data_IF_368297715504
#
_entry.id   IF_368297715504
#
_cell.length_a   1.000
_cell.length_b   1.000
_cell.length_c   1.000
_cell.angle_alpha   90.00
_cell.angle_beta   90.00
_cell.angle_gamma   90.00
#
_symmetry.space_group_name_H-M   'P 1'
#
loop_
_entity.id
_entity.type
_entity.pdbx_description
1 polymer ?
#
# COMPACT_ATOMS: atom_id res chain seq x y z
N UNK A 1 -2.63 6.17 -2.31
CA UNK A 1 -3.27 6.03 -3.50
C UNK A 1 -4.42 6.63 -3.58
N UNK A 2 -5.09 6.68 -2.22
CA UNK A 2 -6.26 6.82 -1.87
C UNK A 2 -6.74 7.38 -0.44
N UNK A 3 -7.65 7.20 0.19
CA UNK A 3 -8.10 7.33 1.59
C UNK A 3 -7.33 6.67 2.43
N UNK A 4 -6.63 5.43 2.36
CA UNK A 4 -5.80 4.74 3.24
C UNK A 4 -4.66 5.22 3.09
N UNK A 5 -4.51 6.54 2.33
CA UNK A 5 -3.10 7.45 2.61
C UNK A 5 -3.21 8.20 3.87
N UNK A 6 -4.45 8.38 4.62
CA UNK A 6 -4.64 9.23 5.56
C UNK A 6 -4.47 8.90 6.69
N UNK A 7 -4.55 6.88 6.81
CA UNK A 7 -4.69 6.52 8.00
C UNK A 7 -3.17 6.11 8.15
N UNK A 8 -2.10 6.13 7.05
CA UNK A 8 -1.29 5.62 7.16
C UNK A 8 0.07 7.20 7.66
N UNK A 9 -0.78 8.37 7.42
CA UNK A 9 -0.46 9.53 7.79
C UNK A 9 -0.49 9.29 9.60
N UNK A 10 -1.90 8.90 9.94
CA UNK A 10 -2.20 8.58 11.39
C UNK A 10 -1.09 7.57 11.82
N UNK A 11 -0.93 6.60 10.96
CA UNK A 11 0.03 5.82 11.94
C UNK A 11 1.55 6.44 12.63
N UNK A 12 1.88 7.33 11.43
CA UNK A 12 2.86 8.17 11.31
C UNK A 12 2.93 9.17 12.43
N UNK A 13 1.50 9.50 12.76
CA UNK A 13 1.03 10.63 14.06
C UNK A 13 1.92 10.58 15.61
N UNK A 14 2.07 11.71 16.26
CA UNK A 14 2.46 11.26 17.25
C UNK A 14 1.50 10.25 18.71
N UNK A 15 0.44 9.83 18.51
CA UNK A 15 -0.25 9.03 18.84
C UNK A 15 0.40 7.93 18.86
N UNK A 16 0.48 7.40 17.73
CA UNK A 16 0.38 5.90 17.26
C UNK A 16 2.50 5.71 16.76
N UNK A 17 2.77 6.69 16.39
CA UNK A 17 4.46 7.04 16.45
C UNK A 17 5.17 5.69 15.59
N UNK A 18 4.77 5.29 14.54
CA UNK A 18 5.58 4.27 13.95
C UNK A 18 7.06 4.50 13.91
N UNK A 19 7.67 5.51 14.06
CA UNK A 19 9.17 5.71 14.34
C UNK A 19 9.79 5.38 15.37
N UNK A 20 8.92 4.98 16.10
CA UNK A 20 9.60 4.36 17.65
C UNK A 20 10.08 2.75 17.40
N UNK A 21 9.22 2.02 15.87
CA UNK A 21 9.36 1.13 15.77
C UNK A 21 10.49 0.99 14.96
N UNK A 22 11.36 2.13 14.36
CA UNK A 22 12.62 2.03 13.77
C UNK A 22 11.82 1.94 11.92
N UNK A 23 10.28 2.42 11.77
CA UNK A 23 9.86 2.04 10.15
C UNK A 23 10.11 3.69 10.09
N UNK A 24 10.27 4.53 9.02
CA UNK A 24 10.28 5.25 8.08
C UNK A 24 10.29 5.78 6.81
N UNK A 25 9.33 6.34 6.57
CA UNK A 25 8.80 6.28 5.51
C UNK A 25 10.31 7.15 4.19
N UNK A 26 10.66 6.46 3.30
CA UNK A 26 11.45 7.10 2.17
C UNK A 26 10.85 7.22 0.85
N UNK A 27 10.89 8.38 0.75
CA UNK A 27 10.03 9.24 -0.61
C UNK A 27 10.92 7.65 -1.75
N UNK A 28 12.13 7.34 -2.03
CA UNK A 28 12.72 7.04 -2.80
C UNK A 28 12.65 5.37 -2.94
N UNK A 29 12.00 4.85 -3.66
CA UNK A 29 11.86 3.07 -3.42
C UNK A 29 13.28 2.52 -3.41
N UNK A 30 14.55 3.24 -3.87
CA UNK A 30 15.38 2.48 -4.26
C UNK A 30 16.10 2.13 -2.68
N UNK A 31 15.65 2.92 -1.58
CA UNK A 31 16.19 3.15 0.17
C UNK A 31 14.97 2.24 0.43
N UNK A 32 13.96 1.68 0.36
CA UNK A 32 12.88 1.35 0.83
C UNK A 32 12.83 0.16 0.20
N UNK A 33 12.70 -1.00 1.93
CA UNK A 33 12.42 -1.79 1.90
C UNK A 33 11.47 -2.43 1.33
N UNK A 34 10.12 -2.06 2.21
CA UNK A 34 9.33 -2.47 2.47
C UNK A 34 7.94 -1.04 1.50
N UNK A 35 7.16 -1.64 0.61
CA UNK A 35 6.36 -0.74 -0.15
C UNK A 35 4.68 -0.93 0.03
N UNK A 36 4.25 -0.05 0.82
CA UNK A 36 3.04 -0.23 1.38
C UNK A 36 2.15 0.78 -0.04
N UNK A 37 0.98 -0.39 -0.13
CA UNK A 37 -0.36 -0.19 -1.02
C UNK A 37 -1.42 0.13 -0.42
N UNK A 38 -1.64 1.73 0.08
CA UNK A 38 -2.64 2.49 0.73
C UNK A 38 -3.44 2.90 -0.12
N UNK A 39 -4.40 2.36 -1.01
CA UNK A 39 -5.36 2.56 -1.27
C UNK A 39 -6.15 2.00 -2.78
N UNK A 40 -6.72 2.23 -3.71
CA UNK A 40 -7.19 1.75 -5.42
C UNK A 40 -6.20 1.77 -6.08
N UNK A 41 -5.72 0.39 -6.58
CA UNK A 41 -5.06 0.60 -8.04
C UNK A 41 -5.90 0.65 -9.01
N UNK A 42 -5.69 1.46 -9.64
CA UNK A 42 -6.40 2.18 -11.12
C UNK A 42 -5.26 1.74 -12.21
N UNK A 43 -6.37 0.98 -13.38
CA UNK A 43 -5.72 0.36 -14.26
C UNK A 43 -4.51 1.14 -15.24
N UNK A 44 -4.45 2.68 -15.19
CA UNK A 44 -3.58 3.50 -15.43
C UNK A 44 -2.66 3.31 -14.94
N UNK A 45 -2.85 3.45 -13.42
CA UNK A 45 -1.43 3.58 -12.42
C UNK A 45 -1.12 2.14 -12.01
N UNK A 46 -0.99 0.94 -12.68
CA UNK A 46 -0.19 -0.25 -12.64
C UNK A 46 0.99 -0.42 -13.30
N UNK A 47 1.26 0.06 -14.55
CA UNK A 47 2.38 0.07 -15.00
C UNK A 47 3.59 0.80 -13.80
N UNK A 48 3.04 1.77 -13.45
CA UNK A 48 3.67 2.42 -12.57
C UNK A 48 4.30 1.92 -11.52
N UNK A 49 3.07 1.34 -10.52
CA UNK A 49 3.57 0.42 -9.59
C UNK A 49 4.59 -0.98 -9.56
N UNK A 50 3.89 -1.35 -10.51
CA UNK A 50 4.94 -2.43 -11.36
C UNK A 50 6.22 -2.01 -11.26
N UNK A 51 6.76 -0.84 -11.94
CA UNK A 51 8.08 0.18 -12.54
C UNK A 51 8.75 0.69 -10.73
N UNK A 52 7.73 0.63 -9.89
CA UNK A 52 7.92 1.17 -8.51
C UNK A 52 8.87 0.18 -7.77
N UNK A 53 7.66 -1.09 -7.73
CA UNK A 53 8.02 -2.13 -7.42
C UNK A 53 9.69 -3.25 -7.58
N UNK A 54 9.86 -3.02 -9.02
CA UNK A 54 11.02 -3.66 -10.03
C UNK A 54 12.28 -2.82 -9.69
N UNK A 55 12.08 -1.30 -8.94
CA UNK A 55 13.11 -0.24 -8.44
C UNK A 55 13.96 -0.85 -7.14
N UNK A 56 13.15 -1.37 -6.51
CA UNK A 56 13.31 -1.51 -5.26
C UNK A 56 14.56 -3.16 -4.98
N UNK A 57 15.49 -2.84 -4.10
CA UNK A 57 16.35 -3.61 -3.86
C UNK A 57 15.95 -4.95 -2.80
N UNK A 58 16.80 -5.98 -3.33
CA UNK A 58 16.69 -7.04 -2.51
C UNK A 58 16.93 -7.23 -1.16
N UNK A 59 16.41 -7.48 0.11
CA UNK A 59 15.08 -8.40 0.26
C UNK A 59 13.77 -7.15 0.13
N UNK A 60 13.19 -7.24 -0.62
CA UNK A 60 11.68 -6.23 -0.75
C UNK A 60 10.45 -6.77 -0.17
N UNK A 61 9.72 -6.29 0.07
CA UNK A 61 7.95 -6.91 0.66
C UNK A 61 7.45 -5.49 0.20
N UNK A 62 6.02 -6.05 0.49
CA UNK A 62 4.84 -5.59 -0.08
C UNK A 62 3.84 -5.71 1.32
N UNK A 63 3.21 -4.40 1.39
CA UNK A 63 2.39 -4.42 2.13
C UNK A 63 0.69 -3.90 1.58
N UNK A 64 -0.72 -4.69 1.23
CA UNK A 64 -1.79 -4.25 0.85
C UNK A 64 -2.39 -3.65 1.90
N UNK A 65 -2.77 -2.79 1.51
CA UNK A 65 -3.55 -1.37 2.72
C UNK A 65 -4.90 -1.38 2.23
N UNK A 66 -5.93 -1.95 2.59
CA UNK A 66 -7.45 -1.60 2.72
C UNK A 66 -7.80 -2.38 1.38
N UNK A 67 -9.06 -2.71 1.92
CA UNK A 67 -10.14 -4.10 0.54
C UNK A 67 -9.78 -3.35 -0.60
N UNK A 68 -9.89 -2.10 -1.62
CA UNK A 68 -9.49 -1.87 -2.62
C UNK A 68 -8.38 -1.70 -2.78
N UNK A 69 -6.91 -1.99 -2.62
CA UNK A 69 -5.70 -2.84 -2.44
C UNK A 69 -5.78 -4.66 -2.48
N UNK A 70 -6.21 -4.72 -1.62
CA UNK A 70 -6.47 -6.50 -1.15
C UNK A 70 -7.37 -7.10 -2.64
N UNK A 71 -8.59 -6.55 -3.19
CA UNK A 71 -9.23 -6.81 -3.89
C UNK A 71 -10.34 -6.30 -5.07
N UNK A 72 -9.79 -4.94 -5.11
CA UNK A 72 -10.20 -3.56 -5.60
C UNK A 72 -11.44 -3.41 -4.83
N UNK A 73 -11.81 -4.02 -3.95
CA UNK A 73 -12.89 -3.41 -2.47
C UNK A 73 -14.19 -3.27 -3.09
N UNK A 74 -14.64 -1.94 -2.51
CA UNK A 74 -15.54 -0.97 -3.16
C UNK A 74 -15.87 -1.27 -4.38
N UNK A 75 -14.59 -0.86 -5.20
CA UNK A 75 -14.58 -0.49 -6.98
C UNK A 75 -14.44 -1.66 -7.67
N UNK A 76 -14.52 -2.80 -7.08
CA UNK A 76 -14.33 -4.38 -7.48
C UNK A 76 -14.79 -4.76 -9.39
N UNK A 77 -16.16 -4.14 -9.47
CA UNK A 77 -16.57 -4.00 -10.71
C UNK A 77 -16.62 -3.14 -11.28
N UNK A 78 -15.53 -2.12 -11.36
CA UNK A 78 -15.64 -0.99 -11.71
C UNK A 78 -14.32 -0.90 -13.26
N UNK A 79 -14.26 -0.26 -14.16
CA UNK A 79 -13.94 -0.70 -15.51
C UNK A 79 -12.40 -0.40 -15.40
N UNK A 80 -11.96 0.73 -14.29
CA UNK A 80 -10.99 1.31 -14.34
C UNK A 80 -10.06 1.21 -13.24
N UNK A 81 -10.75 -0.50 -12.10
CA UNK A 81 -9.70 -0.43 -11.22
C UNK A 81 -9.20 -2.26 -11.37
N UNK A 82 -8.23 -1.99 -11.13
CA UNK A 82 -7.36 -3.29 -10.80
C UNK A 82 -8.03 -4.24 -9.59
N UNK A 83 -8.35 -5.18 -10.09
CA UNK A 83 -8.92 -6.01 -8.82
C UNK A 83 -8.03 -6.82 -7.78
N UNK A 84 -7.28 -5.87 -6.99
CA UNK A 84 -6.36 -6.11 -6.15
C UNK A 84 -4.79 -6.61 -7.02
N UNK A 85 -3.83 -5.30 -5.66
CA UNK A 85 -3.04 -5.43 -6.39
C UNK A 85 -1.31 -6.44 -6.56
N UNK A 86 -2.21 -7.87 -6.00
CA UNK A 86 -1.66 -8.99 -6.13
C UNK A 86 -1.43 -9.84 -7.54
N UNK A 87 -2.48 -8.96 -8.62
CA UNK A 87 -2.21 -9.16 -9.72
C UNK A 87 -1.31 -8.49 -10.51
N UNK A 88 -0.67 -7.21 -9.61
CA UNK A 88 1.10 -6.58 -10.39
C UNK A 88 1.89 -6.82 -9.68
N UNK A 89 2.16 -7.49 -8.09
CA UNK A 89 3.02 -7.45 -7.60
C UNK A 89 2.60 -8.39 -6.24
N UNK A 90 3.81 -9.43 -6.17
CA UNK A 90 3.34 -10.56 -5.28
C UNK A 90 3.79 -9.16 -3.91
N UNK A 91 1.83 -9.97 -2.88
CA UNK A 91 1.89 -9.22 -1.76
C UNK A 91 1.98 -10.68 -0.66
N UNK A 92 2.77 -10.05 0.01
CA UNK A 92 3.38 -10.59 1.40
C UNK A 92 1.97 -10.72 2.98
N UNK A 93 1.92 -9.11 2.57
CA UNK A 93 0.50 -9.19 3.84
C UNK A 93 -0.11 -8.38 3.49
N UNK A 94 -1.96 -8.70 3.86
CA UNK A 94 -3.06 -8.00 3.60
C UNK A 94 -3.74 -7.61 4.64
N UNK A 95 -3.98 -6.24 4.90
CA UNK A 95 -4.67 -5.34 6.21
C UNK A 95 -5.80 -5.29 5.25
N UNK A 96 -7.00 -5.80 5.89
CA UNK A 96 -7.87 -5.59 5.72
C UNK A 96 -8.77 -4.13 6.40
N UNK A 97 -9.37 -3.29 5.30
CA UNK A 97 -10.13 -2.31 6.01
C UNK A 97 -10.36 -1.37 4.70
N UNK A 98 -11.78 -0.25 5.36
CA UNK A 98 -11.94 0.55 4.22
C UNK A 98 -12.42 2.01 4.88
N UNK A 99 -11.08 2.50 5.57
CA UNK A 99 -9.89 2.78 5.74
C UNK A 99 -9.57 1.72 6.96
N UNK A 100 -8.64 0.53 6.87
CA UNK A 100 -7.99 0.18 8.87
C UNK A 100 -8.25 1.25 8.91
N UNK A 101 -8.64 0.99 10.24
CA UNK A 101 -7.51 1.99 11.66
C UNK A 101 -6.30 1.97 11.34
N UNK A 102 -5.37 3.12 12.25
CA UNK A 102 -4.12 3.07 12.54
C UNK A 102 -3.61 2.18 13.16
N UNK A 103 -4.46 1.81 14.23
CA UNK A 103 -3.48 0.29 15.17
C UNK A 103 -3.96 -0.79 14.06
N UNK A 104 -4.75 -1.08 12.99
CA UNK A 104 -4.65 -2.31 12.25
C UNK A 104 -3.44 -2.67 11.42
N UNK A 105 -2.67 -1.41 10.80
CA UNK A 105 -2.02 -1.49 10.84
C UNK A 105 -0.47 -1.30 11.44
#
# INVERSE_FOLDING_TARGET
LACCAVEMMQTASPRYDMHRFGVVFRASPRQADVIIVAGTLTNKMAPALRKVYDQMPEPRYVISMGSCANGGGYYHYSYSVVRGCDRIVPVDIYVPGCPPTAEAF
#
